data_IF_067801523606
#
_entry.id   IF_067801523606
#
_cell.length_a   1.000
_cell.length_b   1.000
_cell.length_c   1.000
_cell.angle_alpha   90.00
_cell.angle_beta   90.00
_cell.angle_gamma   90.00
#
_symmetry.space_group_name_H-M   'P 1'
#
loop_
_entity.id
_entity.type
_entity.pdbx_description
1 polymer ?
#
# COMPACT_ATOMS: atom_id res chain seq x y z
N UNK A 1 -22.91 0.73 -18.42
CA UNK A 1 -21.42 1.15 -18.64
C UNK A 1 -20.78 0.20 -17.45
N UNK A 2 -19.59 -0.35 -17.79
CA UNK A 2 -19.29 -1.58 -17.01
C UNK A 2 -18.56 -0.92 -16.45
N UNK A 3 -18.90 -0.35 -15.18
CA UNK A 3 -17.88 0.26 -14.19
C UNK A 3 -16.63 -0.68 -13.89
N UNK A 4 -15.03 -0.18 -14.43
CA UNK A 4 -13.98 -0.73 -14.13
C UNK A 4 -13.88 -0.96 -12.60
N UNK A 5 -13.54 -1.85 -12.34
CA UNK A 5 -13.12 -2.39 -11.07
C UNK A 5 -11.70 -2.48 -11.23
N UNK A 6 -10.90 -0.84 -10.56
CA UNK A 6 -9.63 -0.87 -10.58
C UNK A 6 -8.93 -1.25 -8.76
N UNK A 7 -7.95 -1.99 -9.13
CA UNK A 7 -7.04 -2.33 -7.34
C UNK A 7 -5.53 -2.04 -8.31
N UNK A 8 -4.81 -1.42 -6.99
CA UNK A 8 -3.48 -0.83 -7.29
C UNK A 8 -2.79 -1.60 -6.58
N UNK A 9 -1.74 -2.06 -6.70
CA UNK A 9 -0.82 -3.13 -5.64
C UNK A 9 0.32 -2.75 -6.20
N UNK A 10 1.02 -1.93 -4.86
CA UNK A 10 2.20 -1.25 -4.46
C UNK A 10 2.64 -1.95 -4.26
N UNK A 11 4.54 -2.18 -4.55
CA UNK A 11 5.81 -2.59 -3.88
C UNK A 11 5.93 -1.63 -2.85
N UNK A 12 6.97 -1.72 -1.40
CA UNK A 12 6.81 -0.95 -0.32
C UNK A 12 8.32 -0.22 -0.56
N UNK A 13 9.43 -0.78 -0.07
CA UNK A 13 10.68 -0.22 -0.09
C UNK A 13 11.15 0.30 -1.14
N UNK A 14 11.30 1.77 -1.39
CA UNK A 14 11.89 2.72 -2.96
C UNK A 14 11.68 2.56 -3.80
N UNK A 15 9.86 2.23 -3.38
CA UNK A 15 8.51 2.44 -4.13
C UNK A 15 7.39 3.09 -3.39
N UNK A 16 6.91 2.65 -2.76
CA UNK A 16 5.82 3.48 -2.32
C UNK A 16 6.34 4.35 -1.14
N UNK A 17 7.60 4.11 -0.15
CA UNK A 17 8.08 4.35 0.80
C UNK A 17 9.70 5.38 -0.31
N UNK A 18 10.00 6.34 -0.08
CA UNK A 18 11.05 6.96 -0.06
C UNK A 18 12.25 6.32 0.00
N UNK A 19 13.26 5.81 -0.58
CA UNK A 19 14.38 4.45 -0.04
C UNK A 19 15.15 5.39 0.75
N UNK A 20 15.99 6.76 1.28
CA UNK A 20 16.26 7.18 1.79
C UNK A 20 15.36 7.73 3.33
N UNK A 21 14.26 8.12 3.19
CA UNK A 21 13.55 8.36 4.76
C UNK A 21 12.53 8.05 5.11
N UNK A 22 12.55 6.71 4.12
CA UNK A 22 11.43 6.15 4.59
C UNK A 22 10.07 6.56 5.04
N UNK A 23 9.92 7.77 4.16
CA UNK A 23 8.55 8.62 4.01
C UNK A 23 7.60 8.19 3.31
N UNK A 24 6.37 8.11 3.29
CA UNK A 24 5.13 8.11 2.08
C UNK A 24 4.82 9.40 1.80
N UNK A 25 4.77 10.52 2.38
CA UNK A 25 4.86 12.09 2.31
C UNK A 25 4.36 12.14 0.75
N UNK A 26 4.96 12.38 -0.24
CA UNK A 26 4.81 12.31 -1.77
C UNK A 26 3.58 11.65 -2.23
N UNK A 27 3.25 10.45 -1.87
CA UNK A 27 1.91 9.59 -1.84
C UNK A 27 0.94 9.95 -1.22
N UNK A 28 1.01 10.36 0.46
CA UNK A 28 -0.36 10.48 0.89
C UNK A 28 -1.46 11.78 0.30
N UNK A 29 -1.47 12.27 -0.58
CA UNK A 29 -1.94 13.10 -0.88
C UNK A 29 -3.00 11.99 -2.16
N UNK A 30 -1.92 11.52 -2.87
CA UNK A 30 -2.81 10.32 -4.00
C UNK A 30 -3.08 9.08 -3.22
N UNK A 31 -3.06 8.48 -2.39
CA UNK A 31 -3.63 7.64 -1.15
C UNK A 31 -5.17 7.95 -0.96
N UNK A 32 -4.83 9.36 -0.42
CA UNK A 32 -6.37 9.80 0.03
C UNK A 32 -7.15 9.75 -0.81
N UNK A 33 -6.99 10.54 -2.28
CA UNK A 33 -7.57 10.25 -3.71
C UNK A 33 -8.01 9.13 -3.89
N UNK A 34 -7.20 8.60 -3.93
CA UNK A 34 -7.86 6.57 -4.63
C UNK A 34 -8.73 6.24 -3.14
N UNK A 35 -8.58 6.29 -1.95
CA UNK A 35 -9.54 6.09 -0.81
C UNK A 35 -11.26 6.90 -1.21
N UNK A 36 -10.91 8.12 -1.53
CA UNK A 36 -11.74 8.99 -2.21
C UNK A 36 -12.64 8.15 -3.04
N UNK A 37 -12.02 7.83 -3.93
CA UNK A 37 -12.39 6.84 -5.50
C UNK A 37 -12.81 5.56 -5.36
N UNK A 38 -13.00 5.23 -4.04
CA UNK A 38 -12.90 3.61 -3.48
C UNK A 38 -12.25 2.90 -4.57
N UNK A 39 -10.75 3.01 -5.00
CA UNK A 39 -9.87 2.67 -5.26
C UNK A 39 -8.86 2.48 -4.42
N UNK A 40 -9.01 0.48 -4.05
CA UNK A 40 -8.08 -0.20 -2.88
C UNK A 40 -6.49 0.23 -3.34
N UNK A 41 -5.60 0.39 -2.60
CA UNK A 41 -3.92 -0.06 -2.18
C UNK A 41 -3.56 -0.68 -2.05
N UNK A 42 -2.93 -2.16 -2.62
CA UNK A 42 -2.84 -3.37 -1.71
C UNK A 42 -1.38 -3.20 -1.91
N UNK A 43 -0.41 -3.72 -0.75
CA UNK A 43 0.60 -3.08 -0.52
C UNK A 43 1.96 -5.02 -0.87
N UNK A 44 2.48 -5.19 -1.62
CA UNK A 44 3.35 -6.23 -1.66
C UNK A 44 4.81 -5.81 -1.48
N UNK A 45 5.35 -6.72 -0.79
CA UNK A 45 6.39 -6.06 0.22
C UNK A 45 6.78 -8.21 0.32
N UNK A 46 8.74 -7.91 0.50
CA UNK A 46 9.30 -9.12 1.31
C UNK A 46 8.70 -8.69 2.63
N UNK A 47 8.72 -7.93 3.37
CA UNK A 47 8.46 -8.02 4.82
C UNK A 47 7.49 -8.61 5.72
N UNK A 48 7.85 -8.82 7.13
CA UNK A 48 7.21 -9.81 7.84
C UNK A 48 5.65 -9.28 7.96
N UNK A 49 4.47 -9.60 8.22
CA UNK A 49 3.48 -9.40 9.28
C UNK A 49 3.63 -8.83 9.84
N UNK A 50 4.65 -8.33 10.80
CA UNK A 50 4.82 -7.90 12.24
C UNK A 50 5.16 -6.28 11.72
N UNK A 51 6.60 -6.15 11.17
CA UNK A 51 6.67 -4.85 9.93
C UNK A 51 5.81 -4.88 9.67
N UNK A 52 4.74 -5.16 8.54
CA UNK A 52 4.25 -4.69 7.40
C UNK A 52 2.62 -3.90 8.44
N UNK A 53 2.35 -4.38 9.66
CA UNK A 53 0.95 -4.37 10.04
C UNK A 53 1.37 -2.80 10.72
N UNK A 54 2.79 -2.66 11.49
CA UNK A 54 2.79 -1.12 11.74
C UNK A 54 2.43 -0.19 10.51
N UNK A 55 4.03 -0.70 9.60
CA UNK A 55 3.05 0.38 8.61
C UNK A 55 1.87 0.48 7.56
N UNK A 56 1.62 -0.51 7.59
CA UNK A 56 -0.02 -0.44 7.29
C UNK A 56 -0.80 0.77 7.93
N UNK A 57 -0.74 0.54 9.30
CA UNK A 57 -1.61 1.71 10.24
C UNK A 57 -1.35 2.84 9.53
N UNK A 58 0.22 2.89 9.57
CA UNK A 58 0.50 4.68 9.83
C UNK A 58 0.55 5.22 8.63
N UNK A 59 0.36 4.63 7.30
CA UNK A 59 -0.11 4.58 5.87
C UNK A 59 -1.68 5.05 5.87
N UNK A 60 -2.47 4.55 7.03
CA UNK A 60 -3.75 4.55 6.93
C UNK A 60 -4.84 3.78 5.89
N UNK A 61 -3.95 2.89 5.59
CA UNK A 61 -4.57 1.95 4.82
C UNK A 61 -5.33 1.10 5.36
N UNK A 62 -6.62 0.10 5.17
CA UNK A 62 -7.63 -0.53 5.73
C UNK A 62 -7.45 -1.63 4.87
N UNK A 63 -6.66 -1.74 3.43
CA UNK A 63 -7.09 -2.76 2.74
C UNK A 63 -5.94 -4.09 2.94
N UNK A 64 -6.61 -5.66 2.25
CA UNK A 64 -5.46 -6.33 2.62
C UNK A 64 -4.09 -6.28 1.80
N UNK A 65 -2.95 -7.11 2.53
CA UNK A 65 -1.69 -6.81 1.87
C UNK A 65 -0.84 -8.26 2.09
N UNK A 66 -0.05 -8.25 0.61
CA UNK A 66 1.13 -9.02 0.57
C UNK A 66 2.23 -9.28 1.37
N UNK A 67 3.07 -10.14 1.74
CA UNK A 67 3.91 -10.33 2.92
C UNK A 67 4.67 -11.09 2.49
N UNK A 68 6.41 -11.69 3.31
CA UNK A 68 7.56 -12.36 2.73
C UNK A 68 7.00 -12.59 0.98
N UNK A 69 6.70 -12.15 0.31
CA UNK A 69 7.38 -11.77 -1.39
C UNK A 69 6.35 -13.02 -1.75
N UNK A 70 5.05 -12.83 -1.16
CA UNK A 70 3.51 -13.50 -1.92
C UNK A 70 3.52 -14.57 -0.92
N UNK A 71 4.15 -15.11 0.22
CA UNK A 71 3.54 -16.23 1.63
C UNK A 71 2.32 -15.91 2.15
N UNK A 72 1.95 -15.09 1.97
CA UNK A 72 0.33 -14.82 2.59
C UNK A 72 -0.28 -13.54 2.55
N UNK A 73 -1.12 -13.36 2.54
CA UNK A 73 -2.24 -12.17 2.86
C UNK A 73 -2.85 -12.18 4.07
#
# INVERSE_FOLDING_TARGET
MSSLRTLIFSDLDGTLLDHFTYQSRPADKTLAQLKCANIPVILNTSKTFAELAIIHRELKLNTPFIIENGAAI
#
